data_IF_048254170914
#
_entry.id   IF_048254170914
#
_cell.length_a   1.000
_cell.length_b   1.000
_cell.length_c   1.000
_cell.angle_alpha   90.00
_cell.angle_beta   90.00
_cell.angle_gamma   90.00
#
_symmetry.space_group_name_H-M   'P 1'
#
loop_
_entity.id
_entity.type
_entity.pdbx_description
1 polymer ?
#
# COMPACT_ATOMS: atom_id res chain seq x y z
N UNK A 1 17.80 7.58 0.31
CA UNK A 1 18.22 7.44 -1.47
C UNK A 1 19.66 7.13 -0.96
N UNK A 2 20.62 7.72 0.07
CA UNK A 2 22.31 7.28 -0.04
C UNK A 2 22.28 5.23 1.02
N UNK A 3 21.18 5.40 1.67
CA UNK A 3 21.24 4.28 2.88
C UNK A 3 21.21 3.17 1.82
N UNK A 4 19.79 3.29 0.74
CA UNK A 4 19.58 2.35 -0.11
C UNK A 4 20.25 2.04 -1.40
N UNK A 5 21.10 2.95 -1.62
CA UNK A 5 21.98 2.36 -2.61
C UNK A 5 21.25 2.91 -4.09
N UNK A 6 19.78 3.71 -3.63
CA UNK A 6 18.74 3.30 -4.99
C UNK A 6 17.98 4.49 -5.02
N UNK A 7 17.26 4.65 -5.70
CA UNK A 7 16.24 5.89 -6.04
C UNK A 7 15.22 6.02 -5.10
N UNK A 8 14.95 7.29 -4.19
CA UNK A 8 13.78 6.54 -3.37
C UNK A 8 12.75 7.93 -4.42
N UNK A 9 11.58 7.58 -4.43
CA UNK A 9 10.27 8.22 -4.74
C UNK A 9 9.39 8.19 -3.73
N UNK A 10 8.14 9.23 -3.90
CA UNK A 10 7.00 9.27 -2.94
C UNK A 10 6.02 9.50 -3.35
N UNK A 11 4.86 9.33 -3.26
CA UNK A 11 3.32 9.52 -3.58
C UNK A 11 2.57 9.65 -2.66
N UNK A 12 2.24 10.38 -2.47
CA UNK A 12 0.94 10.68 -1.70
C UNK A 12 -0.35 10.85 -1.84
N UNK A 13 -1.61 10.14 -1.08
CA UNK A 13 -2.55 9.46 -1.19
C UNK A 13 -3.54 10.00 -0.16
N UNK A 14 -4.85 11.00 -0.62
CA UNK A 14 -5.72 11.32 -0.10
C UNK A 14 -7.11 10.80 -0.76
N UNK A 15 -7.66 10.02 0.63
CA UNK A 15 -8.49 9.35 -0.05
C UNK A 15 -10.10 10.16 1.34
N UNK A 16 -10.66 10.22 0.44
CA UNK A 16 -11.96 10.78 1.36
C UNK A 16 -12.79 9.88 1.83
N UNK A 17 -13.41 9.86 3.25
CA UNK A 17 -13.89 8.78 3.96
C UNK A 17 -15.44 8.31 3.25
N UNK A 18 -15.61 7.16 3.61
CA UNK A 18 -16.51 5.92 2.81
C UNK A 18 -15.89 5.63 1.64
N UNK A 19 -14.76 5.73 0.79
CA UNK A 19 -14.14 5.18 -0.18
C UNK A 19 -12.71 4.81 -0.27
N UNK A 20 -13.32 4.01 -1.57
CA UNK A 20 -11.91 2.70 -1.97
C UNK A 20 -10.81 4.09 -3.09
N UNK A 21 -9.87 4.28 -3.52
CA UNK A 21 -9.63 4.49 -4.75
C UNK A 21 -8.78 4.03 -5.25
N UNK A 22 -8.24 3.01 -4.83
CA UNK A 22 -7.57 1.91 -5.79
C UNK A 22 -7.83 0.56 -5.34
N UNK A 23 -8.62 -0.45 -6.47
CA UNK A 23 -8.73 -1.76 -6.47
C UNK A 23 -7.14 -2.77 -5.86
N UNK A 24 -7.56 -4.05 -5.75
CA UNK A 24 -6.27 -5.04 -5.00
C UNK A 24 -4.85 -4.77 -6.48
N UNK A 25 -3.88 -4.30 -5.89
CA UNK A 25 -2.90 -4.19 -6.84
C UNK A 25 -1.78 -5.07 -5.82
N UNK A 26 -0.37 -5.53 -7.14
CA UNK A 26 1.05 -5.72 -6.19
C UNK A 26 1.59 -4.08 -6.67
N UNK A 27 2.62 -3.64 -6.59
CA UNK A 27 3.88 -2.90 -7.26
C UNK A 27 4.94 -3.36 -7.52
N UNK A 28 6.13 -2.94 -8.64
CA UNK A 28 7.75 -3.56 -8.56
C UNK A 28 8.70 -2.69 -7.72
N UNK A 29 7.89 -2.14 -6.56
CA UNK A 29 9.39 -1.27 -5.75
C UNK A 29 8.48 -1.82 -4.16
N UNK A 30 9.71 -1.63 -3.88
CA UNK A 30 9.84 -1.69 -2.32
C UNK A 30 9.10 -0.48 -1.21
N UNK A 31 8.16 -0.90 -0.68
CA UNK A 31 7.03 0.81 -0.10
C UNK A 31 7.65 0.97 1.35
N UNK A 32 7.29 2.06 2.10
CA UNK A 32 6.84 2.08 3.22
C UNK A 32 6.08 3.36 3.52
N UNK A 33 5.00 2.94 3.87
CA UNK A 33 3.76 3.75 3.74
C UNK A 33 4.01 4.20 5.42
N UNK A 34 3.73 5.71 5.40
CA UNK A 34 3.60 6.20 6.78
C UNK A 34 2.54 6.92 6.30
N UNK A 35 1.12 6.63 7.99
CA UNK A 35 -0.06 7.25 7.84
C UNK A 35 0.12 8.57 8.53
N UNK A 36 -0.15 9.78 7.68
CA UNK A 36 0.23 11.25 7.88
C UNK A 36 -1.27 11.77 8.55
N UNK A 37 -2.43 11.64 8.28
CA UNK A 37 -3.90 11.84 8.34
C UNK A 37 -5.03 11.21 8.25
N UNK A 38 -5.79 11.01 9.45
CA UNK A 38 -7.27 9.80 9.83
C UNK A 38 -6.46 8.64 9.98
N UNK A 39 -7.44 7.95 9.56
CA UNK A 39 -7.18 6.03 9.52
C UNK A 39 -8.08 5.47 7.98
N UNK A 40 -6.80 4.36 7.55
CA UNK A 40 -7.47 3.84 6.88
C UNK A 40 -6.95 2.05 7.22
N UNK A 41 -8.27 1.68 6.36
CA UNK A 41 -8.44 -0.02 6.34
C UNK A 41 -7.02 -0.61 5.61
N UNK A 42 -6.18 -1.34 5.92
CA UNK A 42 -5.48 -2.06 5.04
C UNK A 42 -5.60 -3.57 5.01
N UNK A 43 -5.61 -3.88 4.06
CA UNK A 43 -5.87 -5.48 3.76
C UNK A 43 -4.33 -5.87 2.78
N UNK A 44 -3.96 -6.57 3.66
CA UNK A 44 -2.42 -7.36 2.65
C UNK A 44 -2.74 -8.93 2.31
N UNK A 45 -2.29 -9.16 1.36
CA UNK A 45 -2.35 -10.97 0.62
C UNK A 45 -1.18 -11.45 0.19
N UNK A 46 -0.84 -12.70 -0.17
CA UNK A 46 0.18 -13.56 -0.22
C UNK A 46 0.36 -12.78 -2.04
N UNK A 47 1.36 -12.61 -2.21
CA UNK A 47 1.79 -12.54 -3.61
C UNK A 47 1.50 -13.72 -4.71
N UNK A 48 0.87 -13.12 -5.66
CA UNK A 48 0.45 -14.25 -7.13
C UNK A 48 2.14 -14.62 -7.75
N UNK A 49 2.92 -13.32 -7.42
CA UNK A 49 3.94 -13.20 -8.50
C UNK A 49 5.09 -12.21 -7.07
N UNK A 50 5.94 -13.69 -6.19
CA UNK A 50 6.85 -13.12 -5.19
C UNK A 50 7.79 -12.00 -5.96
N UNK A 51 8.46 -11.04 -4.87
CA UNK A 51 9.62 -10.14 -5.14
C UNK A 51 9.10 -9.55 -7.02
N UNK A 52 7.75 -9.48 -7.40
CA UNK A 52 7.56 -8.71 -8.61
C UNK A 52 8.56 -7.74 -9.41
N UNK A 53 8.32 -7.61 -10.71
CA UNK A 53 9.57 -6.38 -11.51
C UNK A 53 8.52 -5.83 -12.21
N UNK A 54 7.42 -5.89 -12.11
CA UNK A 54 6.40 -5.31 -12.99
C UNK A 54 5.08 -4.91 -11.91
N UNK A 55 4.44 -3.62 -12.31
CA UNK A 55 2.47 -3.42 -11.39
C UNK A 55 1.41 -4.53 -12.00
N UNK A 56 0.91 -4.79 -11.18
CA UNK A 56 -0.02 -5.32 -11.54
C UNK A 56 -1.68 -5.12 -10.95
N UNK A 57 -2.58 -5.16 -11.24
CA UNK A 57 -4.22 -5.71 -10.64
C UNK A 57 -4.54 -6.85 -10.70
N UNK A 58 -4.75 -7.05 -9.56
CA UNK A 58 -5.84 -8.19 -9.19
C UNK A 58 -7.04 -8.32 -8.85
N UNK A 59 -7.88 -9.47 -9.42
CA UNK A 59 -8.85 -9.97 -9.13
C UNK A 59 -9.52 -10.55 -7.93
N UNK A 60 -10.07 -9.51 -7.09
CA UNK A 60 -10.54 -9.82 -5.71
C UNK A 60 -10.88 -11.53 -5.72
N UNK A 61 -11.86 -12.27 -6.33
CA UNK A 61 -12.11 -13.47 -6.81
C UNK A 61 -10.57 -14.56 -6.71
N UNK A 62 -9.50 -13.91 -6.72
CA UNK A 62 -8.29 -14.73 -7.42
C UNK A 62 -7.28 -14.68 -5.87
N UNK A 63 -7.49 -13.77 -5.12
CA UNK A 63 -6.41 -12.89 -4.58
C UNK A 63 -6.26 -13.85 -3.13
N UNK A 64 -7.75 -14.63 -3.02
CA UNK A 64 -8.01 -15.10 -1.24
C UNK A 64 -8.20 -14.58 -0.60
N UNK A 65 -7.94 -14.57 0.72
CA UNK A 65 -8.02 -13.97 2.44
C UNK A 65 -6.60 -12.96 2.83
N UNK A 66 -6.80 -12.04 3.62
CA UNK A 66 -5.82 -11.46 3.51
C UNK A 66 -4.94 -12.11 4.61
N UNK A 67 -3.57 -11.93 4.58
CA UNK A 67 -2.78 -12.78 5.43
C UNK A 67 -2.60 -11.41 6.96
N UNK A 68 -2.76 -9.78 6.22
CA UNK A 68 -2.88 -9.51 7.76
C UNK A 68 -4.39 -8.27 7.32
N UNK A 69 -4.80 -7.93 8.31
CA UNK A 69 -5.55 -6.89 8.22
C UNK A 69 -5.96 -5.93 9.32
N UNK A 70 -5.84 -4.69 9.00
CA UNK A 70 -5.19 -4.04 10.37
C UNK A 70 -5.74 -2.56 9.94
N UNK A 71 -6.20 -1.85 10.88
CA UNK A 71 -6.05 0.08 10.70
C UNK A 71 -4.73 1.03 10.84
N UNK A 72 -4.46 1.74 9.92
CA UNK A 72 -2.87 2.73 10.29
C UNK A 72 -4.00 3.73 10.51
N UNK A 73 -3.22 4.66 12.03
CA UNK A 73 -3.66 5.62 12.25
C UNK A 73 -2.55 6.26 12.07
N UNK A 74 -2.42 7.75 12.62
CA UNK A 74 -1.48 8.66 12.24
C UNK A 74 -0.16 8.37 12.80
N UNK A 75 1.34 8.20 12.22
CA UNK A 75 2.13 7.74 12.94
C UNK A 75 2.33 6.42 12.73
N UNK A 76 1.54 5.72 12.76
CA UNK A 76 1.72 4.30 12.16
C UNK A 76 2.66 4.04 10.70
N UNK A 77 3.75 3.24 10.93
CA UNK A 77 4.33 2.98 9.44
C UNK A 77 4.15 1.36 9.10
N UNK A 78 3.69 1.62 8.09
CA UNK A 78 3.77 -0.36 7.19
C UNK A 78 4.90 -0.42 6.07
N UNK A 79 5.28 -1.55 6.42
CA UNK A 79 5.91 -1.73 5.35
C UNK A 79 5.81 -3.36 4.48
N UNK A 80 6.20 -3.49 3.29
CA UNK A 80 6.14 -5.16 2.40
C UNK A 80 6.63 -4.72 1.26
N UNK A 81 7.46 -5.68 0.92
CA UNK A 81 7.67 -5.90 -0.40
C UNK A 81 7.38 -6.15 -1.70
N UNK A 82 7.89 -5.67 -2.93
CA UNK A 82 7.19 -5.79 -4.32
C UNK A 82 6.90 -6.71 -4.50
N UNK A 83 5.25 -7.14 -5.10
CA UNK A 83 4.49 -8.15 -5.46
C UNK A 83 3.54 -8.44 -4.73
N UNK A 84 3.60 -7.98 -3.14
CA UNK A 84 2.56 -8.02 -2.17
C UNK A 84 1.46 -7.21 -2.48
N UNK A 85 0.02 -8.07 -2.35
CA UNK A 85 -0.37 -7.51 -3.32
C UNK A 85 -1.53 -6.73 -1.99
N UNK A 86 -2.32 -5.54 -2.23
CA UNK A 86 -2.34 -4.59 -1.41
C UNK A 86 -3.73 -4.34 -1.52
N UNK A 87 -4.54 -3.75 -0.82
CA UNK A 87 -5.93 -2.96 -1.41
C UNK A 87 -5.96 -1.99 0.33
N UNK A 88 -6.60 -0.77 0.39
CA UNK A 88 -6.66 0.44 1.53
C UNK A 88 -8.06 0.86 0.96
N UNK A 89 -9.10 1.23 2.24
CA UNK A 89 -10.06 1.29 2.17
C UNK A 89 -10.26 2.74 3.17
N UNK A 90 -10.96 4.12 3.28
CA UNK A 90 -10.80 4.87 4.53
C UNK A 90 -12.41 4.55 4.65
N UNK A 91 -12.38 4.68 6.36
CA UNK A 91 -14.35 4.26 7.13
C UNK A 91 -14.97 5.05 6.92
N UNK A 92 -16.11 4.89 6.57
CA UNK A 92 -17.15 5.82 6.50
C UNK A 92 -17.20 6.58 7.83
N UNK A 93 -17.93 7.82 7.94
CA UNK A 93 -17.90 8.79 9.56
C UNK A 93 -17.02 9.93 9.91
N UNK A 94 -15.87 10.02 9.85
CA UNK A 94 -14.88 10.42 10.55
C UNK A 94 -13.91 11.33 10.28
N UNK A 95 -13.41 10.86 9.09
CA UNK A 95 -12.18 12.06 8.45
C UNK A 95 -11.83 11.47 7.23
N UNK A 96 -11.44 11.63 6.21
CA UNK A 96 -10.13 11.47 5.13
C UNK A 96 -9.10 11.11 5.71
N UNK A 97 -8.52 9.93 4.73
CA UNK A 97 -7.44 9.55 4.94
C UNK A 97 -6.05 9.65 4.33
N UNK A 98 -4.98 10.62 4.75
CA UNK A 98 -3.97 10.71 3.90
C UNK A 98 -2.72 9.98 4.67
N UNK A 99 -1.72 9.56 3.60
CA UNK A 99 -0.28 8.78 4.14
C UNK A 99 0.47 9.07 2.48
N UNK A 100 1.62 8.85 3.04
CA UNK A 100 2.55 8.86 1.77
C UNK A 100 2.98 6.91 1.82
N UNK A 101 3.48 7.08 0.33
CA UNK A 101 4.03 5.98 0.47
C UNK A 101 5.21 6.02 -0.32
N UNK A 102 6.30 5.75 0.69
CA UNK A 102 7.94 6.45 -0.04
C UNK A 102 8.47 5.15 -0.42
N UNK A 103 8.70 5.15 -1.58
CA UNK A 103 9.26 4.08 -2.85
C UNK A 103 10.74 3.58 -2.81
N UNK A 104 11.40 2.72 -3.47
CA UNK A 104 12.92 2.28 -3.78
C UNK A 104 12.92 1.21 -4.40
N UNK A 105 13.85 0.75 -5.18
CA UNK A 105 14.39 -0.60 -5.07
C UNK A 105 13.96 -1.07 -6.48
N UNK A 106 13.23 0.00 -7.43
CA UNK A 106 12.99 -0.52 -8.65
C UNK A 106 13.83 -0.92 -9.63
N UNK A 107 13.82 -1.83 -10.05
CA UNK A 107 15.02 -2.48 -10.95
C UNK A 107 13.74 -2.51 -12.58
N UNK A 108 15.06 -1.53 -13.19
CA UNK A 108 14.66 -1.50 -14.35
C UNK A 108 15.60 -2.76 -15.07
#
# INVERSE_FOLDING_TARGET
ECYFGSLVGSNVYITPAGSQGLPPHYDDVEVFILQLEGEKHWRLYHPTVPLAREYSVEAEERIGRPVHEFMLKPGDLLYFPRGTIHQADTPAGLAHSTHVTISTYQNK
#
